data_IF_817583468200
#
_entry.id   IF_817583468200
#
_cell.length_a   1.000
_cell.length_b   1.000
_cell.length_c   1.000
_cell.angle_alpha   90.00
_cell.angle_beta   90.00
_cell.angle_gamma   90.00
#
_symmetry.space_group_name_H-M   'P 1'
#
loop_
_entity.id
_entity.type
_entity.pdbx_description
1 polymer ?
#
# COMPACT_ATOMS: atom_id res chain seq x y z
N UNK A 1 -35.27 -27.98 1.60
CA UNK A 1 -34.27 -27.94 0.48
C UNK A 1 -33.87 -26.56 0.31
N UNK A 2 -34.55 -25.25 0.11
CA UNK A 2 -33.62 -24.33 -0.48
C UNK A 2 -33.24 -23.64 0.73
N UNK A 3 -33.25 -23.98 1.44
CA UNK A 3 -32.25 -23.24 2.90
C UNK A 3 -31.17 -23.33 2.71
N UNK A 4 -30.54 -25.16 2.32
CA UNK A 4 -29.56 -26.28 2.13
C UNK A 4 -28.50 -25.36 0.83
N UNK A 5 -29.41 -25.10 -0.15
CA UNK A 5 -29.18 -24.38 -1.45
C UNK A 5 -28.46 -23.05 -1.32
N UNK A 6 -29.32 -22.25 -0.86
CA UNK A 6 -28.54 -20.47 -0.12
C UNK A 6 -27.44 -21.08 0.86
N UNK A 7 -27.23 -21.99 1.94
CA UNK A 7 -25.67 -22.04 2.47
C UNK A 7 -24.73 -22.40 2.12
N UNK A 8 -25.31 -23.38 0.78
CA UNK A 8 -23.94 -23.48 -0.22
C UNK A 8 -23.40 -22.95 -0.80
N UNK A 9 -24.52 -21.57 -1.22
CA UNK A 9 -24.03 -20.62 -2.70
C UNK A 9 -23.24 -19.70 -1.88
N UNK A 10 -23.48 -19.42 -0.42
CA UNK A 10 -22.82 -18.43 0.30
C UNK A 10 -21.57 -18.83 0.94
N UNK A 11 -21.36 -19.96 1.36
CA UNK A 11 -20.01 -20.46 1.18
C UNK A 11 -19.07 -20.60 0.21
N UNK A 12 -19.84 -20.95 -1.09
CA UNK A 12 -18.78 -20.86 -2.40
C UNK A 12 -18.23 -19.72 -3.00
N UNK A 13 -19.16 -18.14 -2.66
CA UNK A 13 -19.06 -17.71 -2.30
C UNK A 13 -17.91 -16.93 -2.15
N UNK A 14 -17.90 -16.88 -0.82
CA UNK A 14 -17.31 -16.55 0.57
C UNK A 14 -15.54 -17.11 0.22
N UNK A 15 -15.56 -19.01 0.11
CA UNK A 15 -14.39 -19.37 -0.64
C UNK A 15 -13.84 -18.60 -1.74
N UNK A 16 -14.36 -18.29 -3.05
CA UNK A 16 -13.83 -17.61 -4.59
C UNK A 16 -13.42 -16.54 -3.52
N UNK A 17 -13.87 -15.63 -3.03
CA UNK A 17 -13.03 -14.20 -1.99
C UNK A 17 -12.09 -14.38 -1.29
N UNK A 18 -12.22 -15.35 -0.45
CA UNK A 18 -10.98 -15.52 0.29
C UNK A 18 -9.83 -16.31 -0.76
N UNK A 19 -10.05 -17.62 -1.75
CA UNK A 19 -9.10 -17.40 -2.74
C UNK A 19 -8.57 -16.19 -3.68
N UNK A 20 -9.93 -14.93 -3.81
CA UNK A 20 -9.19 -13.89 -4.71
C UNK A 20 -7.86 -13.24 -3.58
N UNK A 21 -8.76 -13.37 -2.24
CA UNK A 21 -8.11 -12.42 -1.28
C UNK A 21 -6.44 -13.03 -1.16
N UNK A 22 -5.79 -14.55 -1.35
CA UNK A 22 -4.92 -15.24 -1.01
C UNK A 22 -3.97 -14.89 -1.99
N UNK A 23 -4.94 -14.41 -3.34
CA UNK A 23 -3.78 -14.33 -4.78
C UNK A 23 -3.42 -13.10 -5.39
N UNK A 24 -4.50 -11.93 -4.59
CA UNK A 24 -3.72 -10.93 -4.36
C UNK A 24 -2.84 -10.50 -3.30
N UNK A 25 -3.00 -11.67 -2.19
CA UNK A 25 -1.83 -11.20 -1.29
C UNK A 25 -0.21 -11.81 -1.90
N UNK A 26 -0.50 -12.45 -2.71
CA UNK A 26 0.58 -12.96 -3.54
C UNK A 26 1.22 -12.28 -4.08
N UNK A 27 0.23 -11.53 -5.17
CA UNK A 27 1.10 -11.03 -6.45
C UNK A 27 1.56 -9.43 -5.91
N UNK A 28 0.79 -9.21 -4.95
CA UNK A 28 1.17 -7.81 -4.46
C UNK A 28 2.62 -7.71 -3.22
N UNK A 29 2.56 -8.90 -2.59
CA UNK A 29 3.94 -8.89 -1.62
C UNK A 29 4.89 -9.60 -2.35
N UNK A 30 4.52 -10.29 -3.82
CA UNK A 30 5.89 -10.89 -4.53
C UNK A 30 7.12 -10.10 -4.33
N UNK A 31 7.13 -9.00 -4.92
CA UNK A 31 8.24 -8.12 -4.77
C UNK A 31 9.10 -8.26 -3.30
N UNK A 32 8.46 -7.73 -2.76
CA UNK A 32 8.72 -7.67 -1.50
C UNK A 32 9.23 -8.86 -0.56
N UNK A 33 8.77 -9.73 -0.79
CA UNK A 33 8.96 -11.39 -0.15
C UNK A 33 10.41 -11.70 -1.17
N UNK A 34 10.90 -11.43 -2.11
CA UNK A 34 12.10 -12.11 -2.52
C UNK A 34 13.36 -10.89 -2.71
N UNK A 35 12.62 -9.79 -2.10
CA UNK A 35 13.99 -9.15 -1.55
C UNK A 35 14.82 -9.25 -0.57
N UNK A 36 16.08 -9.67 -0.35
CA UNK A 36 16.95 -9.70 0.55
C UNK A 36 16.88 -8.65 1.96
N UNK A 37 16.66 -7.89 1.58
CA UNK A 37 16.89 -6.24 2.88
C UNK A 37 15.77 -6.66 3.59
N UNK A 38 14.30 -6.88 2.49
CA UNK A 38 13.09 -6.73 3.53
C UNK A 38 13.34 -8.08 4.88
N UNK A 39 14.06 -9.41 4.67
CA UNK A 39 14.14 -10.68 5.19
C UNK A 39 15.08 -10.25 6.50
N UNK A 40 16.11 -9.17 5.83
CA UNK A 40 17.39 -8.59 6.95
C UNK A 40 16.60 -7.55 8.20
N UNK A 41 15.55 -6.96 7.69
CA UNK A 41 14.93 -5.80 8.26
C UNK A 41 13.95 -6.79 9.34
N UNK A 42 13.76 -7.86 9.02
CA UNK A 42 12.59 -8.52 9.81
C UNK A 42 13.21 -9.16 11.15
N UNK A 43 14.54 -9.08 10.82
CA UNK A 43 15.86 -9.97 11.82
C UNK A 43 16.41 -8.67 12.51
N UNK A 44 16.45 -7.78 12.08
CA UNK A 44 17.80 -5.98 12.33
C UNK A 44 17.06 -4.95 13.07
N UNK A 45 15.43 -5.16 12.22
CA UNK A 45 14.83 -3.89 12.94
C UNK A 45 14.82 -3.54 14.22
N UNK A 46 14.86 -2.70 15.30
CA UNK A 46 13.94 -2.15 16.09
C UNK A 46 12.59 -2.60 16.48
N UNK A 47 12.44 -3.48 17.51
CA UNK A 47 11.08 -4.16 18.00
C UNK A 47 10.09 -2.97 18.07
N UNK A 48 10.50 -1.91 18.07
CA UNK A 48 9.10 -0.45 17.87
C UNK A 48 9.34 -0.13 17.11
N UNK A 49 9.80 -0.30 16.27
CA UNK A 49 9.55 0.11 15.28
C UNK A 49 9.01 -1.24 13.87
N UNK A 50 9.35 -1.76 14.30
CA UNK A 50 8.22 -3.23 13.78
C UNK A 50 6.31 -3.13 13.97
N UNK A 51 6.42 -2.82 15.63
CA UNK A 51 5.51 -2.83 15.82
C UNK A 51 4.48 -1.36 15.78
N UNK A 52 5.14 0.05 15.35
CA UNK A 52 4.55 1.09 14.63
C UNK A 52 4.41 0.59 13.56
N UNK A 53 5.02 0.01 12.29
CA UNK A 53 5.12 0.00 10.98
C UNK A 53 3.42 -0.76 11.06
N UNK A 54 3.49 -1.99 11.74
CA UNK A 54 2.32 -3.02 12.12
C UNK A 54 1.03 -2.16 12.25
N UNK A 55 1.14 -1.08 13.51
CA UNK A 55 0.26 -0.66 13.98
C UNK A 55 -0.40 0.39 12.88
N UNK A 56 0.58 1.32 12.58
CA UNK A 56 0.31 2.11 11.43
C UNK A 56 0.06 1.44 9.82
N UNK A 57 0.07 0.22 9.78
CA UNK A 57 -0.77 -0.48 8.49
C UNK A 57 -2.25 -0.35 9.09
N UNK A 58 -2.98 -0.63 10.20
CA UNK A 58 -4.48 -1.01 10.63
C UNK A 58 -4.80 -0.04 9.97
N UNK A 59 -4.30 1.16 9.79
CA UNK A 59 -5.75 2.16 9.54
C UNK A 59 -5.70 2.93 8.34
N UNK A 60 -4.84 2.23 7.59
CA UNK A 60 -4.12 2.01 6.32
C UNK A 60 -5.51 1.30 5.57
N UNK A 61 -4.91 -0.34 6.44
CA UNK A 61 -5.84 -1.52 6.26
C UNK A 61 -7.51 -1.29 6.61
N UNK A 62 -7.79 -0.86 7.64
CA UNK A 62 -9.26 -0.49 7.50
C UNK A 62 -9.86 0.84 6.66
N UNK A 63 -9.05 1.46 6.11
CA UNK A 63 -9.79 2.55 5.60
C UNK A 63 -9.90 1.66 3.80
N UNK A 64 -9.09 1.12 3.39
CA UNK A 64 -9.17 0.41 2.22
C UNK A 64 -10.28 -0.89 2.25
N UNK A 65 -10.65 -1.46 3.35
CA UNK A 65 -11.69 -2.19 3.98
C UNK A 65 -13.15 -1.59 3.19
N UNK A 66 -13.21 -0.06 4.03
CA UNK A 66 -13.98 0.83 4.00
C UNK A 66 -14.42 1.10 2.45
N UNK A 67 -13.55 1.42 1.69
CA UNK A 67 -13.27 1.37 0.19
C UNK A 67 -13.19 0.38 -0.42
N UNK A 68 -12.67 -0.77 -0.14
CA UNK A 68 -12.52 -1.57 -1.58
C UNK A 68 -12.51 -3.57 -0.46
N UNK A 69 -13.32 -3.38 0.74
CA UNK A 69 -13.74 -4.32 1.36
C UNK A 69 -14.58 -5.66 0.84
N UNK A 70 -14.42 -6.49 1.88
CA UNK A 70 -15.18 -8.20 1.57
C UNK A 70 -16.67 -7.95 1.76
N UNK A 71 -17.07 -6.99 2.57
CA UNK A 71 -18.66 -6.92 2.77
C UNK A 71 -19.38 -6.18 1.57
N UNK A 72 -20.22 -6.43 1.19
CA UNK A 72 -21.11 -5.67 0.41
C UNK A 72 -21.41 -4.51 1.44
N UNK A 73 -21.98 -4.98 2.25
CA UNK A 73 -22.53 -3.76 3.51
C UNK A 73 -21.10 -3.15 4.37
N UNK A 74 -21.67 -1.47 4.45
CA UNK A 74 -20.46 -0.67 4.69
C UNK A 74 -20.66 -0.63 5.86
N UNK A 75 -20.16 -0.83 6.98
CA UNK A 75 -19.95 -0.58 8.88
C UNK A 75 -18.51 -1.02 9.42
N UNK A 76 -18.83 -0.22 10.86
CA UNK A 76 -17.47 -0.46 11.65
C UNK A 76 -17.33 -1.96 11.74
N UNK A 77 -18.36 -2.76 12.21
CA UNK A 77 -17.84 -3.81 12.46
C UNK A 77 -17.54 -4.82 11.04
N UNK A 78 -18.18 -4.79 9.48
CA UNK A 78 -17.88 -5.19 8.28
C UNK A 78 -16.29 -4.80 8.29
N UNK A 79 -15.96 -3.79 8.02
CA UNK A 79 -14.57 -2.87 8.07
C UNK A 79 -13.89 -3.60 9.19
N UNK A 80 -14.07 -4.10 10.00
CA UNK A 80 -12.85 -4.54 11.04
C UNK A 80 -13.01 -5.61 10.99
N UNK A 81 -13.86 -6.68 10.45
CA UNK A 81 -13.92 -7.99 10.15
C UNK A 81 -13.10 -7.67 9.13
N UNK A 82 -13.03 -7.18 7.78
CA UNK A 82 -12.94 -7.45 6.24
C UNK A 82 -10.99 -6.62 6.78
N UNK A 83 -10.68 -5.97 7.80
CA UNK A 83 -9.30 -5.42 8.05
C UNK A 83 -8.59 -7.00 8.98
N UNK A 84 -9.34 -7.67 9.49
CA UNK A 84 -8.77 -8.58 9.98
C UNK A 84 -8.34 -9.75 9.43
N UNK A 85 -9.31 -10.17 8.85
CA UNK A 85 -9.24 -10.90 7.41
C UNK A 85 -8.34 -11.04 6.48
N UNK A 86 -7.88 -9.69 6.47
CA UNK A 86 -6.91 -9.66 5.18
C UNK A 86 -5.87 -9.46 5.82
N UNK A 87 -5.55 -8.95 7.35
CA UNK A 87 -4.28 -9.47 8.16
C UNK A 87 -3.81 -10.54 8.12
N UNK A 88 -5.08 -11.79 8.84
CA UNK A 88 -4.88 -12.94 8.50
C UNK A 88 -4.37 -13.79 7.16
N UNK A 89 -4.88 -13.17 5.91
CA UNK A 89 -4.00 -13.80 5.03
C UNK A 89 -3.09 -13.25 4.83
N UNK A 90 -2.44 -12.44 4.93
CA UNK A 90 -0.98 -11.36 4.97
C UNK A 90 -0.44 -12.21 5.72
N UNK A 91 -0.74 -12.42 6.59
CA UNK A 91 0.33 -13.37 8.08
C UNK A 91 0.47 -15.26 7.20
N UNK A 92 -0.56 -15.35 6.89
CA UNK A 92 -0.73 -16.73 6.51
C UNK A 92 0.17 -17.00 5.58
N UNK A 93 -0.05 -15.94 4.41
CA UNK A 93 0.52 -15.94 2.97
C UNK A 93 2.60 -15.63 2.91
N UNK A 94 2.39 -14.61 4.14
CA UNK A 94 4.02 -14.28 4.60
C UNK A 94 4.59 -15.35 5.06
N UNK A 95 3.92 -16.16 5.77
CA UNK A 95 4.95 -16.97 6.80
C UNK A 95 4.59 -18.09 5.76
N UNK A 96 3.89 -18.40 4.86
CA UNK A 96 4.15 -19.67 4.23
C UNK A 96 4.90 -19.50 3.08
N UNK A 97 5.45 -18.09 2.46
CA UNK A 97 6.20 -18.45 0.96
C UNK A 97 7.21 -17.90 1.98
N UNK A 98 7.56 -17.69 2.96
CA UNK A 98 9.10 -16.94 3.76
C UNK A 98 9.46 -18.77 4.37
N UNK A 99 8.76 -19.86 4.90
CA UNK A 99 9.07 -20.82 4.86
C UNK A 99 9.40 -21.98 3.49
N UNK A 100 8.75 -21.86 2.61
CA UNK A 100 8.89 -22.06 1.30
C UNK A 100 9.96 -21.63 0.75
N UNK A 101 10.60 -20.73 0.51
CA UNK A 101 11.47 -19.94 0.07
C UNK A 101 12.65 -20.26 0.93
N UNK A 102 12.73 -21.09 2.14
CA UNK A 102 13.26 -21.47 3.07
C UNK A 102 14.44 -20.09 3.85
N UNK A 103 13.54 -18.77 3.88
CA UNK A 103 14.40 -18.04 4.66
C UNK A 103 13.77 -17.57 5.83
N UNK A 104 13.46 -18.37 6.67
CA UNK A 104 12.41 -17.56 7.72
C UNK A 104 13.33 -18.50 8.75
N UNK A 105 13.63 -17.17 9.73
CA UNK A 105 15.29 -17.58 10.75
C UNK A 105 14.29 -18.33 11.94
N UNK A 106 14.06 -19.89 11.50
CA UNK A 106 13.81 -20.85 12.80
C UNK A 106 14.44 -20.33 14.11
N UNK A 107 15.51 -20.40 14.11
CA UNK A 107 16.38 -19.95 15.40
C UNK A 107 15.98 -19.48 16.47
N UNK A 108 15.54 -18.42 16.23
CA UNK A 108 14.68 -17.44 16.80
C UNK A 108 13.36 -16.88 16.61
N UNK A 109 12.28 -17.17 18.04
CA UNK A 109 10.83 -16.82 17.94
C UNK A 109 10.74 -15.31 16.91
N UNK A 110 11.42 -14.41 17.59
CA UNK A 110 11.72 -12.83 17.34
C UNK A 110 12.00 -12.44 16.08
N UNK A 111 12.49 -13.39 15.75
CA UNK A 111 12.83 -13.03 14.37
C UNK A 111 12.19 -13.40 13.40
N UNK A 112 11.95 -14.43 13.66
CA UNK A 112 10.83 -15.36 12.10
C UNK A 112 8.97 -14.45 12.52
N UNK A 113 8.85 -14.04 13.77
CA UNK A 113 7.86 -13.00 13.54
C UNK A 113 7.76 -11.80 13.24
N UNK A 114 8.86 -11.29 13.48
CA UNK A 114 9.71 -10.12 12.72
C UNK A 114 9.40 -9.87 11.31
N UNK A 115 10.22 -11.15 10.91
CA UNK A 115 9.98 -11.25 8.88
C UNK A 115 9.04 -11.39 9.13
N UNK A 116 7.85 -12.29 8.98
CA UNK A 116 6.39 -12.76 8.63
C UNK A 116 5.75 -10.97 9.10
N UNK A 117 5.63 -10.32 10.50
CA UNK A 117 4.95 -9.22 10.73
C UNK A 117 5.43 -7.76 9.31
N UNK A 118 6.26 -8.19 9.25
CA UNK A 118 7.26 -6.64 8.31
C UNK A 118 6.05 -7.13 6.98
N UNK A 119 6.32 -8.39 6.23
CA UNK A 119 5.22 -9.18 4.63
C UNK A 119 4.33 -8.81 4.98
N UNK A 120 3.45 -8.83 6.29
CA UNK A 120 1.98 -8.97 6.58
C UNK A 120 1.29 -7.67 5.90
N UNK A 121 1.87 -6.95 6.34
CA UNK A 121 1.48 -5.27 5.65
C UNK A 121 1.09 -5.74 4.17
N UNK A 122 2.29 -5.41 3.50
CA UNK A 122 2.04 -5.29 1.91
C UNK A 122 1.38 -6.34 1.55
N UNK A 123 1.08 -7.61 1.65
CA UNK A 123 0.07 -9.05 1.58
C UNK A 123 -0.92 -8.68 1.94
N UNK A 124 -1.82 -7.74 3.23
CA UNK A 124 -2.62 -7.43 3.14
C UNK A 124 -3.45 -6.36 2.37
N UNK A 125 -2.40 -5.36 1.96
CA UNK A 125 -3.03 -4.47 1.11
C UNK A 125 -3.24 -5.11 -0.28
N UNK A 126 -2.72 -6.38 -0.29
CA UNK A 126 -2.82 -6.88 -2.12
C UNK A 126 -3.95 -7.63 -1.84
N UNK A 127 -3.95 -8.28 -0.33
CA UNK A 127 -5.49 -9.12 -0.37
C UNK A 127 -6.79 -8.41 -0.47
N UNK A 128 -6.47 -6.81 0.39
CA UNK A 128 -7.93 -5.66 -0.18
C UNK A 128 -8.07 -5.07 -1.57
N UNK A 129 -6.57 -4.71 -2.20
CA UNK A 129 -6.62 -4.12 -3.28
C UNK A 129 -7.24 -5.45 -4.68
N UNK A 130 -6.76 -6.72 -4.56
CA UNK A 130 -7.15 -7.61 -5.56
C UNK A 130 -8.64 -7.78 -5.54
N UNK A 131 -9.42 -7.52 -4.63
CA UNK A 131 -10.59 -7.97 -4.01
C UNK A 131 -11.80 -7.64 -5.59
N UNK A 132 -11.02 -5.93 -5.23
CA UNK A 132 -12.11 -4.86 -6.06
C UNK A 132 -11.63 -5.36 -7.84
N UNK A 133 -10.53 -5.61 -8.11
CA UNK A 133 -10.08 -5.74 -9.35
C UNK A 133 -10.43 -7.43 -10.18
N UNK A 134 -10.68 -8.36 -8.96
CA UNK A 134 -10.80 -9.61 -9.67
C UNK A 134 -12.08 -10.01 -9.15
N UNK A 135 -13.10 -9.18 -8.49
CA UNK A 135 -14.37 -9.23 -8.84
C UNK A 135 -15.28 -8.90 -9.73
N UNK A 136 -15.47 -9.81 -10.75
CA UNK A 136 -15.81 -9.29 -11.74
C UNK A 136 -17.02 -8.91 -12.01
N UNK A 137 -18.01 -8.84 -11.18
CA UNK A 137 -19.38 -8.00 -10.80
C UNK A 137 -19.03 -6.16 -10.97
N UNK A 138 -19.15 -6.14 -12.12
CA UNK A 138 -19.38 -4.53 -12.70
C UNK A 138 -20.52 -4.07 -12.20
N UNK A 139 -20.98 -4.58 -11.08
CA UNK A 139 -21.97 -3.74 -10.28
C UNK A 139 -21.24 -2.04 -10.26
N UNK A 140 -21.40 -1.24 -11.32
CA UNK A 140 -21.79 -0.05 -11.26
C UNK A 140 -22.09 0.17 -9.42
N UNK A 141 -21.05 0.02 -7.94
CA UNK A 141 -21.68 0.12 -7.37
C UNK A 141 -22.13 1.36 -7.08
N UNK A 142 -22.86 2.53 -6.93
CA UNK A 142 -23.18 3.82 -6.29
C UNK A 142 -22.12 4.37 -6.43
N UNK A 143 -21.79 5.19 -7.81
CA UNK A 143 -20.81 6.27 -7.81
C UNK A 143 -21.36 7.18 -6.74
N UNK A 144 -21.20 6.41 -5.50
CA UNK A 144 -20.88 7.58 -4.15
C UNK A 144 -19.12 8.14 -4.65
N UNK A 145 -19.20 9.29 -5.02
CA UNK A 145 -18.17 10.25 -5.72
C UNK A 145 -17.51 10.04 -4.25
N UNK A 146 -16.29 9.42 -4.43
CA UNK A 146 -15.45 9.59 -3.40
C UNK A 146 -15.35 10.88 -2.78
N UNK A 147 -15.63 11.04 -1.33
CA UNK A 147 -15.29 12.31 -1.29
C UNK A 147 -13.89 12.74 -1.14
N UNK A 148 -13.58 14.00 -0.81
CA UNK A 148 -12.43 14.53 -1.23
C UNK A 148 -11.20 14.02 -0.01
N UNK A 149 -11.92 13.73 1.17
CA UNK A 149 -10.46 12.69 1.99
C UNK A 149 -10.71 11.30 1.74
N UNK A 150 -11.72 10.77 0.86
CA UNK A 150 -11.08 9.22 0.07
C UNK A 150 -10.19 9.17 -0.71
N UNK A 151 -10.34 10.32 -1.64
CA UNK A 151 -9.57 10.51 -2.61
C UNK A 151 -7.88 10.45 -2.40
N UNK A 152 -7.27 11.37 -1.13
CA UNK A 152 -6.02 11.63 -0.69
C UNK A 152 -5.67 10.51 0.26
N UNK A 153 -6.95 9.52 0.63
CA UNK A 153 -6.83 8.21 1.37
C UNK A 153 -6.28 7.32 0.62
N UNK A 154 -6.68 7.29 -1.14
CA UNK A 154 -6.07 6.50 -1.67
C UNK A 154 -4.76 6.66 -2.36
N UNK A 155 -4.91 7.83 -2.33
CA UNK A 155 -3.59 8.46 -2.94
C UNK A 155 -2.42 7.83 -1.87
N UNK A 156 -2.65 8.30 -0.57
CA UNK A 156 -1.70 7.73 0.51
C UNK A 156 -1.34 6.15 0.18
N UNK A 157 -2.57 5.44 0.21
CA UNK A 157 -2.39 4.23 0.31
C UNK A 157 -1.44 3.16 -1.02
N UNK A 158 -1.57 3.59 -2.08
CA UNK A 158 -0.78 3.84 -3.55
C UNK A 158 -0.09 4.21 -3.20
N UNK A 159 0.75 5.24 -2.76
CA UNK A 159 2.22 5.80 -2.21
C UNK A 159 2.54 4.92 -1.51
N UNK A 160 1.87 4.28 0.00
CA UNK A 160 2.55 3.70 1.10
C UNK A 160 3.05 2.07 0.10
N UNK A 161 2.47 1.93 -0.39
CA UNK A 161 2.48 0.66 -1.47
C UNK A 161 3.41 0.72 -2.13
N UNK A 162 3.80 1.43 -2.90
CA UNK A 162 4.88 1.34 -4.01
C UNK A 162 6.50 1.66 -2.59
N UNK A 163 6.04 2.69 -1.34
CA UNK A 163 6.98 3.37 -0.52
C UNK A 163 7.69 2.32 0.45
N UNK A 164 6.89 1.40 0.53
CA UNK A 164 7.01 0.18 1.32
C UNK A 164 8.13 -0.86 0.57
N UNK A 165 7.56 -1.13 -1.00
CA UNK A 165 8.18 -1.63 -1.70
C UNK A 165 9.38 -1.27 -2.11
N UNK A 166 10.21 -0.33 -2.11
CA UNK A 166 11.09 0.51 -2.51
C UNK A 166 11.87 0.70 -1.40
N UNK A 167 11.66 1.54 -0.14
CA UNK A 167 12.58 2.28 1.13
C UNK A 167 13.51 1.02 1.61
N UNK A 168 13.52 -0.38 1.71
CA UNK A 168 14.41 -1.39 2.10
C UNK A 168 15.44 -0.81 1.09
N UNK A 169 15.55 -1.30 -0.19
CA UNK A 169 16.38 -1.48 -1.57
C UNK A 169 17.86 -0.74 -1.41
N UNK A 170 18.78 -1.28 -1.33
CA UNK A 170 19.99 -0.72 -1.77
C UNK A 170 20.42 0.57 -2.67
N UNK A 171 19.43 0.25 -3.90
CA UNK A 171 19.72 0.59 -5.53
C UNK A 171 18.60 2.02 -5.23
N UNK A 172 17.42 2.08 -4.23
CA UNK A 172 17.05 3.58 -3.65
C UNK A 172 18.02 4.14 -2.67
N UNK A 173 18.79 4.08 -2.63
CA UNK A 173 19.49 4.60 -1.36
C UNK A 173 21.15 4.75 -2.36
N UNK A 174 21.85 3.78 -3.14
CA UNK A 174 22.71 4.44 -3.82
C UNK A 174 22.06 5.34 -5.06
N UNK A 175 20.56 5.93 -5.45
CA UNK A 175 20.71 6.31 -6.49
C UNK A 175 20.22 7.89 -5.48
N UNK A 176 19.82 7.62 -4.21
CA UNK A 176 19.79 9.05 -3.56
C UNK A 176 21.01 9.39 -3.13
N UNK A 177 21.88 8.51 -3.07
CA UNK A 177 23.24 9.06 -2.82
C UNK A 177 24.04 10.37 -4.00
N UNK A 178 23.58 9.38 -4.81
CA UNK A 178 24.10 9.67 -6.55
C UNK A 178 23.08 11.00 -6.99
N UNK A 179 22.06 11.04 -6.21
CA UNK A 179 21.15 12.37 -6.98
C UNK A 179 21.56 13.74 -6.38
N UNK A 180 22.13 15.05 -7.15
CA UNK A 180 22.53 15.94 -6.54
C UNK A 180 21.38 17.13 -6.28
N UNK A 181 21.71 18.08 -5.83
CA UNK A 181 20.32 18.91 -4.93
C UNK A 181 19.36 19.73 -6.16
N UNK A 182 20.58 20.16 -7.31
CA UNK A 182 18.98 20.41 -8.81
C UNK A 182 18.73 18.73 -9.03
N UNK A 183 19.39 17.83 -8.82
CA UNK A 183 18.40 16.75 -9.97
C UNK A 183 17.54 16.52 -8.83
N UNK A 184 17.55 16.37 -7.46
CA UNK A 184 16.45 16.31 -6.22
C UNK A 184 15.30 17.46 -6.72
N UNK A 185 15.76 18.49 -6.77
CA UNK A 185 14.32 19.17 -7.73
C UNK A 185 14.32 19.21 -8.67
N UNK A 186 14.79 18.51 -9.62
CA UNK A 186 14.20 18.24 -11.02
C UNK A 186 13.18 16.92 -10.59
N UNK A 187 13.45 16.12 -9.85
CA UNK A 187 12.88 14.81 -9.43
C UNK A 187 11.39 15.26 -9.31
N UNK A 188 11.35 16.47 -7.71
CA UNK A 188 10.27 16.67 -7.34
C UNK A 188 9.75 16.84 -8.35
N UNK A 189 10.02 17.71 -9.41
CA UNK A 189 9.03 18.73 -10.69
C UNK A 189 8.38 17.36 -11.35
N UNK A 190 9.43 16.53 -12.06
CA UNK A 190 8.93 15.47 -12.35
C UNK A 190 8.31 14.52 -12.11
N UNK A 191 7.96 14.34 -11.12
CA UNK A 191 7.00 13.66 -9.86
C UNK A 191 5.59 14.07 -9.92
N UNK A 192 5.98 15.69 -9.69
CA UNK A 192 4.32 17.02 -9.55
C UNK A 192 3.89 16.55 -10.59
N UNK A 193 4.35 16.88 -12.35
CA UNK A 193 4.15 16.69 -13.41
C UNK A 193 3.54 15.28 -13.80
N UNK A 194 3.98 13.99 -13.67
CA UNK A 194 3.51 13.16 -13.70
C UNK A 194 2.36 12.60 -12.94
N UNK A 195 2.13 13.19 -11.65
CA UNK A 195 1.12 12.64 -10.83
C UNK A 195 -0.01 13.47 -11.58
N UNK A 196 -0.10 14.77 -11.37
CA UNK A 196 -1.03 15.92 -12.55
C UNK A 196 -1.38 15.35 -13.70
N UNK A 197 -0.44 15.19 -14.08
CA UNK A 197 -1.02 14.48 -15.95
C UNK A 197 -2.08 13.32 -15.56
N UNK A 198 -0.87 12.07 -14.72
CA UNK A 198 -2.03 10.80 -14.40
C UNK A 198 -3.12 11.69 -14.08
N UNK A 199 -3.63 11.45 -12.62
CA UNK A 199 -4.44 12.51 -12.01
C UNK A 199 -5.45 13.20 -13.18
N UNK A 200 -5.24 14.36 -13.66
CA UNK A 200 -6.14 15.05 -14.32
C UNK A 200 -6.43 14.34 -15.43
N UNK A 201 -5.72 13.88 -16.62
CA UNK A 201 -5.82 13.24 -17.87
C UNK A 201 -6.69 11.99 -17.98
N UNK A 202 -6.19 11.33 -16.58
CA UNK A 202 -7.33 9.78 -16.69
C UNK A 202 -8.92 10.34 -16.51
N UNK A 203 -8.86 11.15 -16.40
CA UNK A 203 -10.44 11.46 -15.57
C UNK A 203 -10.82 10.50 -14.78
N UNK A 204 -11.63 10.84 -13.59
CA UNK A 204 -12.08 10.31 -12.73
C UNK A 204 -13.42 10.26 -12.34
N UNK A 205 -14.52 9.25 -12.00
CA UNK A 205 -15.88 9.25 -11.80
C UNK A 205 -15.68 10.26 -10.37
N UNK A 206 -16.61 11.41 -10.75
CA UNK A 206 -17.18 12.51 -10.05
C UNK A 206 -15.92 13.94 -10.35
N UNK A 207 -15.21 13.67 -11.17
CA UNK A 207 -14.36 15.08 -12.05
C UNK A 207 -15.74 16.19 -12.52
N UNK A 208 -15.39 17.01 -11.63
CA UNK A 208 -16.62 17.93 -12.68
C UNK A 208 -15.88 18.54 -13.99
N UNK A 209 -16.72 18.32 -15.38
CA UNK A 209 -16.34 18.76 -16.46
C UNK A 209 -15.80 20.43 -16.35
N UNK A 210 -15.59 20.96 -15.45
CA UNK A 210 -15.06 22.70 -15.26
C UNK A 210 -14.19 22.70 -14.23
N UNK A 211 -13.45 21.83 -13.80
CA UNK A 211 -11.80 21.91 -13.03
C UNK A 211 -10.63 22.62 -14.05
N UNK A 212 -10.56 23.75 -13.58
CA UNK A 212 -9.37 24.39 -13.98
C UNK A 212 -8.21 23.69 -13.65
N UNK A 213 -7.33 23.34 -14.77
CA UNK A 213 -5.81 22.45 -14.56
C UNK A 213 -5.69 22.80 -13.42
N UNK A 214 -5.30 24.06 -12.68
CA UNK A 214 -4.82 24.92 -11.81
C UNK A 214 -5.23 24.36 -10.53
N UNK A 215 -6.82 24.39 -10.65
CA UNK A 215 -7.65 23.97 -9.27
C UNK A 215 -7.41 22.66 -9.14
N UNK A 216 -7.17 21.66 -9.76
CA UNK A 216 -6.78 20.53 -9.72
C UNK A 216 -5.27 20.22 -9.31
N UNK A 217 -4.36 21.14 -9.83
CA UNK A 217 -2.97 21.33 -9.29
C UNK A 217 -2.83 21.51 -7.98
N UNK A 218 -3.53 22.29 -7.67
CA UNK A 218 -3.82 22.75 -5.88
C UNK A 218 -4.41 22.13 -4.80
N UNK A 219 -5.61 21.25 -5.44
CA UNK A 219 -6.64 20.15 -4.78
C UNK A 219 -5.81 18.97 -4.43
N UNK A 220 -5.15 18.63 -5.80
CA UNK A 220 -4.79 17.00 -5.86
C UNK A 220 -3.88 16.87 -5.99
N UNK A 221 -3.03 17.77 -6.99
CA UNK A 221 -1.79 17.10 -6.85
C UNK A 221 -0.37 17.65 -5.82
N UNK A 222 -0.74 18.90 -5.50
CA UNK A 222 -0.01 19.60 -4.59
C UNK A 222 -0.19 18.44 -3.26
N UNK A 223 -1.19 18.33 -2.31
CA UNK A 223 -1.47 17.64 -1.57
C UNK A 223 -1.39 16.16 -1.62
N UNK A 224 -1.43 15.53 -3.00
CA UNK A 224 -1.22 14.33 -2.97
C UNK A 224 0.40 13.93 -2.90
N UNK A 225 1.20 14.82 -3.47
CA UNK A 225 2.32 14.51 -3.59
C UNK A 225 3.40 15.57 -1.98
N UNK A 226 2.73 15.81 -1.47
CA UNK A 226 2.67 15.75 0.10
C UNK A 226 2.39 14.87 0.73
N UNK A 227 1.60 13.54 0.83
CA UNK A 227 1.29 12.94 0.94
C UNK A 227 2.61 11.34 0.79
N UNK A 228 2.91 11.34 -0.46
CA UNK A 228 3.49 10.86 -1.26
C UNK A 228 5.49 11.15 -0.38
N UNK A 229 5.98 12.54 0.16
CA UNK A 229 7.08 12.67 0.78
C UNK A 229 6.91 12.45 2.17
N UNK A 230 5.57 12.43 3.09
CA UNK A 230 5.35 12.04 4.27
C UNK A 230 5.28 10.34 4.10
N UNK A 231 4.52 10.01 3.45
CA UNK A 231 4.38 8.25 3.07
C UNK A 231 6.22 7.90 3.00
N UNK A 232 6.88 8.28 2.17
CA UNK A 232 8.66 7.98 1.71
C UNK A 232 9.26 8.02 3.63
N UNK A 233 9.13 9.34 4.03
CA UNK A 233 9.46 9.61 5.20
C UNK A 233 9.11 8.74 6.82
N UNK A 234 7.84 7.97 5.98
CA UNK A 234 7.46 7.26 7.50
C UNK A 234 8.02 5.77 7.00
N UNK A 235 7.93 5.40 5.74
CA UNK A 235 8.67 4.12 5.28
C UNK A 235 10.12 4.06 5.51
N UNK A 236 11.12 5.33 5.51
CA UNK A 236 12.39 5.38 5.47
C UNK A 236 12.58 5.38 7.11
N UNK A 237 12.26 5.93 7.77
CA UNK A 237 12.12 5.93 9.45
C UNK A 237 11.69 4.59 9.92
N UNK A 238 10.40 3.54 9.47
CA UNK A 238 10.42 2.54 9.97
C UNK A 238 10.92 1.49 9.70
N UNK A 239 12.02 1.66 8.70
CA UNK A 239 12.95 0.82 8.15
C UNK A 239 14.50 1.38 8.59
N UNK A 240 14.49 2.19 9.69
CA UNK A 240 15.15 2.35 10.53
C UNK A 240 16.95 3.01 9.49
N UNK A 241 16.24 3.12 8.14
CA UNK A 241 16.90 4.25 7.00
C UNK A 241 17.20 5.49 7.28
N UNK A 242 17.00 6.36 8.04
CA UNK A 242 17.02 7.70 8.36
C UNK A 242 18.26 7.47 9.46
N UNK A 243 18.25 6.36 10.41
CA UNK A 243 19.42 6.52 11.56
C UNK A 243 21.12 7.04 11.12
N UNK A 244 21.06 7.90 11.98
CA UNK A 244 22.67 8.22 12.12
C UNK A 244 22.90 8.99 10.47
N UNK A 245 21.87 9.31 9.79
CA UNK A 245 22.78 10.51 8.60
C UNK A 245 21.90 11.67 8.96
N UNK A 246 22.89 12.72 7.90
CA UNK A 246 22.22 13.94 8.33
C UNK A 246 21.01 14.23 7.47
N UNK A 247 20.40 15.69 7.56
CA UNK A 247 19.04 16.28 7.14
C UNK A 247 19.16 16.07 5.48
N UNK A 248 20.18 16.85 4.96
CA UNK A 248 20.47 16.22 3.12
C UNK A 248 20.28 14.55 2.92
N UNK A 249 21.08 14.18 3.76
CA UNK A 249 20.82 12.75 2.96
C UNK A 249 19.46 11.91 3.01
N UNK A 250 18.76 12.21 4.36
CA UNK A 250 17.46 12.31 4.43
C UNK A 250 16.53 12.85 3.61
N UNK A 251 16.38 13.92 3.23
CA UNK A 251 16.23 14.72 2.54
C UNK A 251 16.02 13.79 1.23
N UNK A 252 17.25 14.00 0.45
CA UNK A 252 17.43 13.18 -0.82
C UNK A 252 16.50 11.61 -0.97
N UNK A 253 16.92 10.79 0.44
CA UNK A 253 15.94 9.64 0.14
C UNK A 253 15.01 9.81 -0.20
N UNK A 254 14.15 10.72 0.46
CA UNK A 254 12.97 10.66 0.82
C UNK A 254 12.20 11.60 -0.80
N UNK A 255 12.91 12.46 -1.19
CA UNK A 255 12.47 12.78 -2.36
C UNK A 255 12.62 11.25 -3.60
N UNK A 256 13.68 10.72 -3.70
CA UNK A 256 13.61 9.96 -4.43
C UNK A 256 12.82 8.72 -4.19
N UNK A 257 12.67 8.56 -3.35
CA UNK A 257 11.23 7.06 -2.69
C UNK A 257 9.77 7.90 -2.89
N UNK A 258 9.93 9.50 -2.90
CA UNK A 258 8.54 9.75 -3.57
C UNK A 258 8.07 9.84 -4.98
N UNK A 259 9.68 10.09 -5.52
CA UNK A 259 8.68 9.50 -7.13
C UNK A 259 8.36 8.22 -7.41
N UNK A 260 8.45 7.15 -6.95
CA UNK A 260 7.80 5.91 -7.05
C UNK A 260 6.81 6.21 -6.16
N UNK A 261 6.55 6.83 -5.35
CA UNK A 261 5.55 6.67 -4.55
C UNK A 261 4.09 7.61 -5.11
N UNK A 262 4.83 9.12 -6.00
CA UNK A 262 3.43 9.52 -6.77
C UNK A 262 3.54 8.77 -7.12
N UNK A 263 3.72 7.47 -8.49
CA UNK A 263 3.15 6.54 -9.70
C UNK A 263 1.85 6.18 -8.41
N UNK A 264 2.25 5.22 -7.59
CA UNK A 264 1.54 4.89 -6.78
C UNK A 264 0.09 5.44 -6.04
N UNK A 265 0.40 6.41 -5.78
CA UNK A 265 -0.75 7.57 -6.03
C UNK A 265 -1.63 7.32 -6.89
N UNK A 266 -0.54 7.78 -7.92
CA UNK A 266 -1.84 8.11 -9.30
C UNK A 266 -2.53 6.95 -9.78
N UNK A 267 -1.64 5.48 -9.47
CA UNK A 267 -2.45 4.06 -10.11
C UNK A 267 -3.40 4.06 -8.67
N UNK A 268 -3.46 4.16 -7.77
CA UNK A 268 -4.38 4.18 -6.83
C UNK A 268 -6.02 4.83 -6.98
N UNK A 269 -5.82 5.80 -8.07
CA UNK A 269 -6.96 6.57 -8.24
C UNK A 269 -7.38 5.82 -9.55
N UNK A 270 -6.56 5.55 -10.51
CA UNK A 270 -7.03 5.26 -11.38
C UNK A 270 -7.88 3.38 -11.51
N UNK A 271 -7.43 3.06 -10.27
CA UNK A 271 -8.07 1.59 -10.08
C UNK A 271 -9.46 1.68 -9.13
N UNK A 272 -9.66 3.18 -8.79
CA UNK A 272 -10.91 3.43 -7.63
C UNK A 272 -12.02 3.84 -8.29
#
# INVERSE_FOLDING_TARGET
>A
MQAAVHGAKSELSYLTDLGRAFGGALLFSLPLLMTMEMWALGVSAPPLRRLAFVLGALPVLYGLAHYAGFSARRGLMNNTLDTLVALAVGYVTSAALLALFNVLDYASLTSATGQISLQAAPAALGALAARRQLSGDGKEGDEDEASYPGELFLMLAGALYFAMNLAPTEEMRLIAYLTTPLGALGLMVVSMVLLHVIVFEAGFAGQEEKETPLRAFLHFTLPGYALCLAASFAMLWAFAAVDGHGAGAIMANVVVLAFPAALGAAAARLLV
#
